data_IF_823273331464
#
_entry.id   IF_823273331464
#
_cell.length_a   1.000
_cell.length_b   1.000
_cell.length_c   1.000
_cell.angle_alpha   90.00
_cell.angle_beta   90.00
_cell.angle_gamma   90.00
#
_symmetry.space_group_name_H-M   'P 1'
#
loop_
_entity.id
_entity.type
_entity.pdbx_description
1 polymer ?
#
# COMPACT_ATOMS: atom_id res chain seq x y z
N UNK A 1 -21.87 9.95 8.60
CA UNK A 1 -20.88 10.57 8.36
C UNK A 1 -19.85 9.76 8.92
N UNK A 2 -19.94 9.38 10.93
CA UNK A 2 -19.09 8.48 11.86
C UNK A 2 -19.21 7.48 11.32
N UNK A 3 -19.85 6.39 10.34
CA UNK A 3 -19.99 5.10 10.05
C UNK A 3 -18.53 4.85 9.21
N UNK A 4 -18.03 5.81 8.16
CA UNK A 4 -17.38 5.67 7.36
C UNK A 4 -15.58 5.26 7.82
N UNK A 5 -15.63 6.52 8.59
CA UNK A 5 -14.57 6.46 9.75
C UNK A 5 -14.42 5.45 10.73
N UNK A 6 -15.21 4.61 11.00
CA UNK A 6 -14.88 3.91 11.93
C UNK A 6 -14.77 2.53 11.36
N UNK A 7 -15.28 2.29 10.34
CA UNK A 7 -14.87 1.07 8.70
C UNK A 7 -13.65 1.18 8.65
N UNK A 8 -13.24 2.39 8.01
CA UNK A 8 -11.71 2.55 8.12
C UNK A 8 -10.69 1.94 8.83
N UNK A 9 -10.97 2.75 10.03
CA UNK A 9 -10.11 2.08 11.39
C UNK A 9 -10.52 0.65 11.42
N UNK A 10 -11.14 0.19 11.66
CA UNK A 10 -11.11 -1.36 11.74
C UNK A 10 -10.98 -2.47 10.82
N UNK A 11 -10.33 -1.37 9.51
CA UNK A 11 -10.12 -2.52 8.40
C UNK A 11 -8.19 -2.04 8.43
N UNK A 12 -8.21 -0.75 8.90
CA UNK A 12 -6.78 -0.54 9.49
C UNK A 12 -5.65 -1.17 10.48
N UNK A 13 -6.58 -1.70 11.41
CA UNK A 13 -6.19 -2.39 12.20
C UNK A 13 -6.38 -4.04 12.24
N UNK A 14 -6.97 -4.42 11.37
CA UNK A 14 -6.99 -5.66 10.66
C UNK A 14 -6.20 -6.15 9.68
N UNK A 15 -5.98 -5.07 8.83
CA UNK A 15 -4.44 -5.37 7.79
C UNK A 15 -3.23 -5.27 8.46
N UNK A 16 -3.40 -4.04 10.02
CA UNK A 16 -2.08 -3.88 10.54
C UNK A 16 -1.37 -5.22 11.21
N UNK A 17 -2.71 -5.70 11.82
CA UNK A 17 -1.90 -7.55 12.19
C UNK A 17 -1.66 -8.14 11.48
N UNK A 18 -1.96 -8.37 10.07
CA UNK A 18 -1.56 -9.26 8.99
C UNK A 18 0.00 -8.99 8.97
N UNK A 19 0.64 -10.77 9.13
CA UNK A 19 2.25 -10.58 9.13
C UNK A 19 2.58 -11.84 8.08
N UNK A 20 2.52 -12.10 6.94
CA UNK A 20 3.26 -13.08 6.16
C UNK A 20 4.08 -12.87 5.32
N UNK A 21 5.11 -13.45 5.14
CA UNK A 21 6.01 -13.44 4.35
C UNK A 21 5.71 -13.38 2.55
N UNK A 22 4.42 -13.58 2.16
CA UNK A 22 3.67 -13.11 0.83
C UNK A 22 3.12 -12.13 0.57
N UNK A 23 3.27 -11.23 1.89
CA UNK A 23 2.11 -10.05 2.01
C UNK A 23 3.30 -8.88 1.87
N UNK A 24 2.72 -7.90 1.70
CA UNK A 24 3.70 -6.78 1.80
C UNK A 24 3.36 -6.15 3.34
N UNK A 25 4.24 -6.10 4.10
CA UNK A 25 3.89 -5.56 5.51
C UNK A 25 3.60 -4.23 5.60
N UNK A 26 2.18 -3.48 5.87
CA UNK A 26 1.39 -2.84 6.30
C UNK A 26 2.15 -2.10 7.51
N UNK A 27 2.80 -0.70 7.42
CA UNK A 27 3.58 -0.46 8.45
C UNK A 27 2.58 1.19 9.31
N UNK A 28 1.46 1.76 8.64
CA UNK A 28 0.37 2.63 8.97
C UNK A 28 -0.06 3.47 8.12
N UNK A 29 -0.75 4.57 8.60
CA UNK A 29 -1.78 5.24 7.68
C UNK A 29 -1.76 6.57 8.15
N UNK A 30 -2.08 7.77 7.25
CA UNK A 30 -2.28 9.21 7.78
C UNK A 30 -3.50 9.57 6.86
N UNK A 31 -4.24 9.73 8.13
CA UNK A 31 -5.80 10.34 7.53
C UNK A 31 -5.95 12.18 8.09
N UNK A 32 -5.68 12.78 7.38
CA UNK A 32 -6.34 14.49 7.36
C UNK A 32 -7.29 14.62 6.17
N UNK A 33 -8.32 14.97 6.74
CA UNK A 33 -9.70 15.43 6.10
C UNK A 33 -10.49 14.58 5.13
N UNK A 34 -10.05 14.91 3.72
CA UNK A 34 -10.08 13.77 3.00
C UNK A 34 -8.84 13.33 1.76
N UNK A 35 -7.87 13.39 2.75
CA UNK A 35 -6.32 12.62 1.83
C UNK A 35 -6.05 11.41 3.08
N UNK A 36 -5.75 10.26 2.20
CA UNK A 36 -5.42 9.21 2.75
C UNK A 36 -4.43 8.60 2.37
N UNK A 37 -3.35 8.74 2.99
CA UNK A 37 -2.03 7.98 2.89
C UNK A 37 -1.97 6.72 3.56
N UNK A 38 -1.20 5.32 2.50
CA UNK A 38 -1.04 4.30 3.32
C UNK A 38 0.65 3.87 3.03
N UNK A 39 0.91 3.57 4.10
CA UNK A 39 2.94 3.63 4.38
C UNK A 39 3.10 2.14 4.46
N UNK A 40 3.63 1.08 3.51
CA UNK A 40 4.10 -0.17 3.46
C UNK A 40 5.16 -0.17 3.15
N UNK A 41 5.97 -1.50 3.33
CA UNK A 41 7.57 -2.00 3.66
C UNK A 41 7.92 -1.54 1.92
N UNK A 42 8.76 -0.74 1.11
CA UNK A 42 9.26 -0.51 -0.13
C UNK A 42 9.46 -2.09 -1.09
N UNK A 43 8.98 -2.15 -1.96
CA UNK A 43 9.37 -3.14 -2.36
C UNK A 43 10.99 -3.13 -3.93
N UNK A 44 11.18 -3.49 -4.15
CA UNK A 44 12.69 -2.50 -4.56
C UNK A 44 12.07 -3.35 -6.11
N UNK A 45 11.45 -4.34 -6.10
CA UNK A 45 11.66 -4.56 -7.52
C UNK A 45 10.27 -4.13 -7.87
N UNK A 46 9.32 -3.60 -7.46
CA UNK A 46 8.28 -2.97 -8.04
C UNK A 46 7.07 -4.16 -7.66
N UNK A 47 6.32 -3.90 -8.77
CA UNK A 47 4.36 -4.64 -8.87
C UNK A 47 4.79 -5.62 -9.86
N UNK A 48 4.48 -6.82 -9.31
CA UNK A 48 4.60 -8.23 -10.63
C UNK A 48 4.03 -7.79 -11.82
N UNK A 49 3.21 -6.45 -12.43
CA UNK A 49 2.31 -6.40 -13.59
C UNK A 49 3.70 -5.54 -14.03
N UNK A 50 4.44 -4.69 -13.35
CA UNK A 50 5.55 -3.91 -13.68
C UNK A 50 6.52 -4.63 -14.47
N UNK A 51 6.85 -5.72 -14.05
CA UNK A 51 7.66 -7.15 -14.38
C UNK A 51 7.04 -7.35 -15.76
N UNK A 52 5.82 -8.01 -15.33
CA UNK A 52 5.00 -8.45 -17.09
C UNK A 52 5.31 -7.59 -18.08
N UNK A 53 4.84 -6.39 -17.92
CA UNK A 53 4.75 -5.64 -18.98
C UNK A 53 5.43 -4.39 -19.57
N UNK A 54 6.79 -4.60 -18.48
CA UNK A 54 7.86 -3.52 -19.21
C UNK A 54 9.09 -4.24 -19.17
N UNK A 55 9.02 -5.33 -19.99
CA UNK A 55 10.02 -6.20 -19.46
C UNK A 55 11.63 -5.41 -20.31
N UNK A 56 11.31 -3.97 -20.18
CA UNK A 56 12.75 -3.95 -21.06
C UNK A 56 13.55 -2.56 -20.35
N UNK A 57 13.04 -2.39 -18.70
CA UNK A 57 13.79 -1.21 -17.17
C UNK A 57 13.87 -2.26 -16.06
N UNK A 58 15.45 -2.39 -16.04
CA UNK A 58 15.72 -3.14 -14.81
C UNK A 58 15.78 -2.23 -13.66
N UNK A 59 15.35 -0.59 -13.57
CA UNK A 59 15.55 0.15 -13.03
C UNK A 59 14.20 0.38 -12.86
N UNK A 60 13.54 0.20 -11.75
CA UNK A 60 12.28 0.96 -11.20
C UNK A 60 12.64 2.14 -9.70
N UNK A 61 12.68 3.38 -9.94
CA UNK A 61 13.54 3.90 -9.69
C UNK A 61 11.85 5.63 -9.35
N UNK A 62 11.01 4.78 -8.49
CA UNK A 62 9.93 5.91 -8.43
C UNK A 62 8.71 5.87 -9.53
N UNK A 63 8.25 4.86 -9.68
CA UNK A 63 6.70 4.83 -9.78
C UNK A 63 5.68 4.83 -8.39
N UNK A 64 5.58 6.23 -8.69
CA UNK A 64 4.39 6.04 -7.68
C UNK A 64 3.49 4.88 -7.48
N UNK A 65 3.63 4.56 -6.04
CA UNK A 65 2.46 3.72 -5.97
C UNK A 65 1.30 4.23 -6.04
N UNK A 66 0.66 3.74 -7.39
CA UNK A 66 -0.64 3.99 -7.52
C UNK A 66 -1.42 3.50 -6.28
N UNK A 67 -2.08 4.63 -5.89
CA UNK A 67 -2.66 4.61 -4.35
C UNK A 67 -4.10 3.89 -4.83
N UNK A 68 -3.81 2.52 -3.91
CA UNK A 68 -4.75 1.88 -3.33
C UNK A 68 -5.94 3.07 -2.89
#
# INVERSE_FOLDING_TARGET
MAEGEVEFQNEMRSIGRTHHRNLVRFLGYCHDKSNILLVYEYMENGSLAAFFLNPKQGLIGMTELELL
#
